data_IF_055006804534
#
_entry.id   IF_055006804534
#
_cell.length_a   1.000
_cell.length_b   1.000
_cell.length_c   1.000
_cell.angle_alpha   90.00
_cell.angle_beta   90.00
_cell.angle_gamma   90.00
#
_symmetry.space_group_name_H-M   'P 1'
#
loop_
_entity.id
_entity.type
_entity.pdbx_description
1 polymer ?
#
# COMPACT_ATOMS: atom_id res chain seq x y z
N UNK A 1 40.42 46.18 -9.33
CA UNK A 1 38.80 45.88 -10.39
C UNK A 1 38.14 46.10 -9.46
N UNK A 2 37.13 47.17 -9.37
CA UNK A 2 36.17 47.23 -8.48
C UNK A 2 34.89 46.36 -9.27
N UNK A 3 34.04 45.90 -8.44
CA UNK A 3 32.91 45.03 -9.10
C UNK A 3 32.01 46.31 -8.38
N UNK A 4 31.67 46.66 -10.00
CA UNK A 4 30.48 47.92 -10.14
C UNK A 4 29.02 46.98 -9.52
N UNK A 5 28.31 48.30 -9.17
CA UNK A 5 26.95 48.18 -8.74
C UNK A 5 25.86 47.57 -9.59
N UNK A 6 25.90 47.68 -11.07
CA UNK A 6 25.64 46.35 -11.93
C UNK A 6 25.38 45.33 -12.15
N UNK A 7 26.89 44.88 -11.44
CA UNK A 7 27.30 43.60 -11.22
C UNK A 7 27.00 43.01 -10.38
N UNK A 8 26.64 43.82 -8.90
CA UNK A 8 26.25 42.95 -7.69
C UNK A 8 24.81 43.06 -8.08
N UNK A 9 23.96 43.97 -8.12
CA UNK A 9 22.33 44.06 -8.80
C UNK A 9 21.63 42.56 -9.75
N UNK A 10 23.02 42.17 -10.49
CA UNK A 10 22.73 40.92 -11.82
C UNK A 10 23.18 39.69 -10.81
N UNK A 11 23.60 39.86 -9.47
CA UNK A 11 24.12 38.60 -8.52
C UNK A 11 22.62 38.37 -7.79
N UNK A 12 22.60 38.92 -7.05
CA UNK A 12 21.22 39.16 -6.39
C UNK A 12 19.96 38.82 -6.97
N UNK A 13 19.74 39.37 -8.20
CA UNK A 13 18.51 38.91 -9.04
C UNK A 13 18.94 37.67 -9.48
N UNK A 14 19.82 36.83 -9.65
CA UNK A 14 20.45 35.49 -9.91
C UNK A 14 20.29 34.63 -8.39
N UNK A 15 20.54 35.46 -7.15
CA UNK A 15 20.33 34.48 -6.06
C UNK A 15 18.52 34.49 -5.83
N UNK A 16 18.14 35.18 -5.97
CA UNK A 16 16.43 35.06 -5.86
C UNK A 16 16.18 34.03 -6.76
N UNK A 17 16.10 34.34 -8.20
CA UNK A 17 15.72 33.16 -9.12
C UNK A 17 16.23 31.85 -8.63
N UNK A 18 17.81 31.63 -8.01
CA UNK A 18 17.85 30.03 -7.41
C UNK A 18 17.48 30.11 -6.14
N UNK A 19 17.02 31.22 -5.49
CA UNK A 19 15.82 30.68 -4.16
C UNK A 19 14.85 30.20 -4.48
N UNK A 20 13.82 30.94 -5.51
CA UNK A 20 12.41 30.44 -6.08
C UNK A 20 12.54 29.02 -6.60
N UNK A 21 14.09 28.92 -7.58
CA UNK A 21 13.62 27.34 -7.80
C UNK A 21 13.86 26.28 -6.83
N UNK A 22 14.47 26.36 -5.59
CA UNK A 22 14.82 25.46 -4.64
C UNK A 22 13.53 25.47 -3.89
N UNK A 23 12.79 26.06 -3.67
CA UNK A 23 11.54 26.28 -3.15
C UNK A 23 10.40 25.55 -3.91
N UNK A 24 10.53 25.53 -5.17
CA UNK A 24 9.77 25.36 -6.05
C UNK A 24 9.75 23.74 -6.07
N UNK A 25 11.28 22.94 -6.14
CA UNK A 25 12.40 21.81 -6.02
C UNK A 25 11.53 21.24 -4.77
N UNK A 26 11.72 21.74 -3.39
CA UNK A 26 11.20 21.09 -2.44
C UNK A 26 9.71 20.88 -2.07
N UNK A 27 8.96 21.64 -2.71
CA UNK A 27 7.24 21.59 -2.70
C UNK A 27 6.94 19.95 -3.75
N UNK A 28 7.54 20.09 -5.33
CA UNK A 28 7.45 18.87 -6.01
C UNK A 28 8.25 17.34 -5.12
N UNK A 29 8.91 17.74 -4.86
CA UNK A 29 9.44 16.79 -3.49
C UNK A 29 8.73 16.47 -2.50
N UNK A 30 8.24 17.21 -2.06
CA UNK A 30 7.22 16.79 -1.02
C UNK A 30 5.65 16.04 -1.61
N UNK A 31 5.42 16.65 -2.41
CA UNK A 31 4.07 16.57 -3.33
C UNK A 31 4.60 14.84 -3.72
N UNK A 32 5.80 14.35 -4.29
CA UNK A 32 6.19 13.25 -4.79
C UNK A 32 5.98 12.25 -3.73
N UNK A 33 6.76 12.86 -2.47
CA UNK A 33 6.78 11.81 -1.23
C UNK A 33 5.35 11.62 -1.00
N UNK A 34 4.62 12.64 -0.61
CA UNK A 34 2.84 12.41 -0.06
C UNK A 34 2.31 11.44 -1.50
N UNK A 35 2.54 11.75 -2.43
CA UNK A 35 1.69 11.09 -3.66
C UNK A 35 2.35 9.11 -3.29
N UNK A 36 3.65 9.12 -2.94
CA UNK A 36 4.00 7.89 -2.94
C UNK A 36 3.81 7.06 -1.88
N UNK A 37 3.63 7.80 -0.88
CA UNK A 37 3.07 7.34 0.83
C UNK A 37 1.91 6.92 0.24
N UNK A 38 0.89 7.90 0.04
CA UNK A 38 -0.47 7.78 -0.81
C UNK A 38 -0.87 6.84 -1.49
N UNK A 39 0.54 6.31 -2.50
CA UNK A 39 0.04 5.20 -3.39
C UNK A 39 0.35 3.85 -2.76
N UNK A 40 1.50 3.96 -1.46
CA UNK A 40 1.74 2.72 -0.76
C UNK A 40 0.33 2.56 -0.25
N UNK A 41 0.11 3.83 0.90
CA UNK A 41 -1.36 3.71 1.37
C UNK A 41 -3.06 2.72 1.11
N UNK A 42 -2.99 3.40 -0.19
CA UNK A 42 -3.55 3.00 -0.98
C UNK A 42 -3.71 1.81 -2.20
N UNK A 43 -2.50 1.48 -2.52
CA UNK A 43 -2.21 -0.20 -2.29
C UNK A 43 -2.07 -0.40 -1.24
N UNK A 44 -3.41 -0.34 -0.24
CA UNK A 44 -4.55 -1.44 0.23
C UNK A 44 -4.58 -2.53 -0.39
N UNK A 45 -3.16 -3.34 0.08
CA UNK A 45 -3.22 -4.65 -0.66
C UNK A 45 -4.38 -5.28 -1.14
N UNK A 46 -5.17 -5.18 -2.42
CA UNK A 46 -6.65 -5.81 -2.17
C UNK A 46 -6.57 -7.10 -2.53
N UNK A 47 -5.28 -7.79 -2.02
CA UNK A 47 -5.08 -9.19 -2.62
C UNK A 47 -5.12 -9.93 -1.71
N UNK A 48 -5.69 -11.22 -1.43
CA UNK A 48 -5.87 -12.24 -0.67
C UNK A 48 -4.96 -13.37 -1.05
N UNK A 49 -4.41 -14.38 -0.64
CA UNK A 49 -4.18 -16.00 -1.19
C UNK A 49 -4.81 -16.71 -0.28
N UNK A 50 -5.12 -17.55 -1.07
CA UNK A 50 -5.49 -18.98 -0.77
C UNK A 50 -4.27 -19.95 -1.03
N UNK A 51 -3.93 -21.14 0.30
CA UNK A 51 -3.10 -21.89 -0.23
C UNK A 51 -3.56 -23.20 0.44
N UNK A 52 -3.46 -24.70 -0.92
CA UNK A 52 -4.03 -25.90 -0.15
C UNK A 52 -2.79 -26.27 1.16
N UNK A 53 -3.24 -26.79 2.20
CA UNK A 53 -2.47 -27.04 3.76
C UNK A 53 -3.53 -28.41 4.12
N UNK A 54 -3.16 -29.80 3.74
CA UNK A 54 -3.13 -30.76 4.05
C UNK A 54 -4.50 -31.03 3.85
N UNK A 55 -5.77 -31.30 4.97
CA UNK A 55 -6.92 -30.97 4.64
C UNK A 55 -7.91 -29.75 4.94
N UNK A 56 -6.67 -28.99 4.65
CA UNK A 56 -7.05 -27.40 4.62
C UNK A 56 -7.20 -26.54 3.92
N UNK A 57 -7.45 -25.73 3.95
CA UNK A 57 -7.16 -24.27 2.87
C UNK A 57 -6.63 -23.23 3.94
N UNK A 58 -5.68 -22.39 3.69
CA UNK A 58 -5.08 -21.22 4.46
C UNK A 58 -5.21 -20.22 3.92
N UNK A 59 -5.66 -19.01 4.27
CA UNK A 59 -6.06 -17.56 4.10
C UNK A 59 -4.90 -16.75 4.41
N UNK A 60 -4.59 -15.86 3.81
CA UNK A 60 -3.64 -14.83 4.14
C UNK A 60 -4.27 -13.39 3.67
N UNK A 61 -3.56 -12.82 4.24
CA UNK A 61 -3.81 -11.05 4.05
C UNK A 61 -2.77 -10.25 5.15
N UNK A 62 -2.36 -9.72 4.31
CA UNK A 62 -1.45 -8.63 4.87
C UNK A 62 -2.00 -7.21 6.21
N UNK A 63 -2.91 -6.21 6.11
CA UNK A 63 -3.27 -5.29 6.94
C UNK A 63 -4.22 -4.78 7.16
N UNK A 64 -5.21 -5.12 6.60
CA UNK A 64 -6.83 -4.70 6.47
C UNK A 64 -7.38 -5.56 7.63
N UNK A 65 -8.01 -4.28 8.73
CA UNK A 65 -9.09 -5.10 10.15
C UNK A 65 -9.82 -5.68 9.85
N UNK A 66 -10.55 -4.70 8.54
CA UNK A 66 -12.20 -5.36 8.34
C UNK A 66 -12.08 -6.87 7.54
N UNK A 67 -11.26 -7.28 7.00
CA UNK A 67 -11.05 -8.35 6.00
C UNK A 67 -10.52 -9.36 6.87
N UNK A 68 -9.94 -9.10 8.20
CA UNK A 68 -9.38 -10.13 9.56
C UNK A 68 -10.40 -10.40 10.23
N UNK A 69 -11.72 -9.16 10.49
CA UNK A 69 -12.85 -9.53 11.44
C UNK A 69 -13.58 -10.29 10.78
N UNK A 70 -13.53 -9.96 9.33
CA UNK A 70 -15.05 -10.74 8.65
C UNK A 70 -14.24 -12.76 8.38
N UNK A 71 -13.41 -12.97 7.97
CA UNK A 71 -12.59 -14.07 8.26
C UNK A 71 -12.55 -14.69 9.08
N UNK A 72 -12.72 -13.78 10.67
CA UNK A 72 -12.48 -14.47 11.91
C UNK A 72 -14.21 -15.06 12.00
N UNK A 73 -15.01 -14.00 11.47
CA UNK A 73 -16.72 -14.53 11.52
C UNK A 73 -17.10 -14.83 10.72
N UNK A 74 -16.55 -15.50 9.85
CA UNK A 74 -16.59 -16.98 8.91
C UNK A 74 -16.19 -18.09 10.10
N UNK A 75 -15.70 -18.28 11.17
CA UNK A 75 -14.99 -19.31 11.64
C UNK A 75 -13.71 -19.28 11.31
N UNK A 76 -12.78 -18.72 10.56
CA UNK A 76 -11.75 -19.55 10.45
C UNK A 76 -10.82 -19.30 11.65
N UNK A 77 -9.97 -20.39 11.89
CA UNK A 77 -9.20 -20.27 13.17
C UNK A 77 -7.82 -19.91 12.67
N UNK A 78 -6.86 -19.12 13.79
CA UNK A 78 -5.65 -18.40 13.19
C UNK A 78 -4.79 -19.57 13.32
N UNK A 79 -3.52 -19.78 12.46
CA UNK A 79 -2.45 -20.41 12.50
C UNK A 79 -1.64 -19.50 12.56
N UNK A 80 -1.06 -19.59 13.74
CA UNK A 80 0.38 -18.29 14.39
C UNK A 80 1.54 -18.57 13.55
N UNK A 81 1.73 -20.31 13.09
CA UNK A 81 3.02 -20.55 12.52
C UNK A 81 3.34 -20.34 11.07
N UNK A 82 1.78 -20.37 10.39
CA UNK A 82 1.45 -19.69 8.92
C UNK A 82 1.74 -18.23 8.94
N UNK A 83 1.08 -17.65 9.91
CA UNK A 83 -0.05 -15.94 10.00
C UNK A 83 -0.93 -16.24 8.86
N UNK A 84 -1.69 -16.95 9.01
CA UNK A 84 -2.63 -17.57 7.92
C UNK A 84 -4.10 -17.71 8.82
N UNK A 85 -5.28 -17.47 8.13
CA UNK A 85 -6.41 -18.47 8.42
C UNK A 85 -6.92 -19.64 7.89
N UNK A 86 -7.24 -20.67 9.12
CA UNK A 86 -6.91 -21.63 8.46
C UNK A 86 -8.93 -22.01 8.54
N UNK A 87 -8.93 -23.17 7.31
CA UNK A 87 -10.71 -23.47 7.20
C UNK A 87 -10.72 -25.00 6.74
N UNK A 88 -11.65 -25.72 7.13
CA UNK A 88 -11.53 -27.32 6.30
C UNK A 88 -11.66 -26.71 4.77
N UNK A 89 -11.28 -28.01 4.04
CA UNK A 89 -10.83 -27.83 2.79
C UNK A 89 -12.52 -28.27 2.06
N UNK A 90 -13.69 -28.73 3.07
CA UNK A 90 -14.87 -29.33 2.33
C UNK A 90 -15.64 -27.30 1.94
N UNK A 91 -14.99 -25.92 2.66
CA UNK A 91 -15.76 -25.02 2.74
C UNK A 91 -15.08 -24.00 2.14
N UNK A 92 -13.84 -24.44 1.11
CA UNK A 92 -13.26 -23.99 0.56
C UNK A 92 -14.17 -22.97 -0.54
N UNK A 93 -14.57 -23.68 -1.25
CA UNK A 93 -15.51 -23.05 -2.28
C UNK A 93 -16.57 -22.13 -1.89
N UNK A 94 -17.45 -22.54 -0.92
CA UNK A 94 -18.27 -21.49 0.22
C UNK A 94 -17.36 -20.40 0.78
N UNK A 95 -16.34 -20.19 1.15
CA UNK A 95 -15.55 -19.44 1.84
C UNK A 95 -15.50 -18.42 0.90
N UNK A 96 -14.61 -19.01 -0.75
CA UNK A 96 -13.77 -17.96 -1.43
C UNK A 96 -15.41 -17.16 -2.40
N UNK A 97 -16.42 -17.59 -2.15
CA UNK A 97 -17.72 -17.02 -2.54
C UNK A 97 -17.69 -16.22 -1.50
N UNK A 98 -18.36 -16.34 -0.42
CA UNK A 98 -18.26 -15.26 0.61
C UNK A 98 -17.48 -14.27 0.81
N UNK A 99 -16.78 -14.33 0.45
CA UNK A 99 -14.85 -13.46 0.33
C UNK A 99 -15.58 -12.62 -0.98
N UNK A 100 -15.46 -13.06 -1.94
CA UNK A 100 -15.57 -12.50 -3.26
C UNK A 100 -17.11 -11.49 -3.31
N UNK A 101 -17.58 -12.26 -2.99
CA UNK A 101 -18.96 -11.27 -2.84
C UNK A 101 -18.88 -10.00 -1.82
N UNK A 102 -18.36 -9.91 -0.37
CA UNK A 102 -18.30 -9.05 0.29
C UNK A 102 -16.76 -7.95 0.00
N UNK A 103 -15.73 -8.28 -0.98
CA UNK A 103 -14.48 -7.47 -1.05
C UNK A 103 -14.80 -7.52 -2.95
N UNK A 104 -16.01 -7.22 -3.87
CA UNK A 104 -15.51 -7.55 -5.17
C UNK A 104 -14.32 -6.64 -5.68
N UNK A 105 -13.96 -5.64 -5.26
CA UNK A 105 -12.64 -5.13 -5.77
C UNK A 105 -11.77 -5.55 -5.59
N UNK A 106 -10.96 -6.86 -4.62
CA UNK A 106 -10.18 -7.44 -3.98
C UNK A 106 -10.12 -9.05 -5.31
N UNK A 107 -8.53 -9.30 -5.47
CA UNK A 107 -7.95 -10.17 -6.00
C UNK A 107 -7.53 -11.23 -5.18
N UNK A 108 -8.15 -11.99 -5.51
CA UNK A 108 -7.41 -13.75 -5.21
C UNK A 108 -6.23 -14.24 -5.83
N UNK A 109 -5.26 -13.90 -4.89
CA UNK A 109 -4.22 -15.42 -5.38
C UNK A 109 -4.09 -16.66 -5.08
N UNK A 110 -4.01 -17.46 -6.30
CA UNK A 110 -4.10 -19.20 -5.64
C UNK A 110 -2.81 -19.21 -5.64
N UNK A 111 -2.07 -19.63 -4.70
CA UNK A 111 -0.42 -20.06 -4.64
C UNK A 111 -0.06 -21.54 -4.40
N UNK A 112 0.26 -22.20 -5.57
CA UNK A 112 0.22 -23.74 -5.58
C UNK A 112 1.02 -24.26 -4.64
#
# INVERSE_FOLDING_TARGET
MPITELSLESIELKLQLLNQKVDKLLELMTLQTEKKKKMKQEEIETNWSIVDYKNSVLISFSFNMEFKNYIKELGGVWMVSKKSWMFPKSNETEIVSQITEKFPKWNLIKEN
#
